data_IF_774883247679
#
_entry.id   IF_774883247679
#
_cell.length_a   1.000
_cell.length_b   1.000
_cell.length_c   1.000
_cell.angle_alpha   90.00
_cell.angle_beta   90.00
_cell.angle_gamma   90.00
#
_symmetry.space_group_name_H-M   'P 1'
#
loop_
_entity.id
_entity.type
_entity.pdbx_description
1 polymer ?
#
# COMPACT_ATOMS: atom_id res chain seq x y z
N UNK A 1 53.43 -16.00 20.09
CA UNK A 1 53.03 -16.86 19.17
C UNK A 1 51.35 -16.29 18.32
N UNK A 2 51.90 -15.74 17.50
CA UNK A 2 50.31 -14.88 16.86
C UNK A 2 49.96 -15.89 15.53
N UNK A 3 48.44 -16.15 15.53
CA UNK A 3 47.41 -16.68 14.65
C UNK A 3 46.24 -15.60 14.96
N UNK A 4 46.43 -14.33 14.54
CA UNK A 4 45.02 -13.84 14.12
C UNK A 4 45.21 -13.68 12.21
N UNK A 5 44.22 -14.28 11.71
CA UNK A 5 44.20 -14.31 10.29
C UNK A 5 43.93 -15.99 9.64
N UNK A 6 42.63 -16.00 9.89
CA UNK A 6 42.45 -16.92 8.86
C UNK A 6 41.14 -16.54 7.63
N UNK A 7 40.60 -16.00 6.81
CA UNK A 7 39.64 -15.60 5.50
C UNK A 7 39.31 -17.04 5.40
N UNK A 8 37.44 -17.29 5.83
CA UNK A 8 37.07 -18.28 5.77
C UNK A 8 35.26 -18.29 6.20
N UNK A 9 34.93 -17.09 5.30
CA UNK A 9 33.69 -16.64 5.33
C UNK A 9 32.66 -17.30 4.45
N UNK A 10 32.51 -19.02 5.53
CA UNK A 10 31.27 -19.21 5.11
C UNK A 10 30.13 -18.69 5.63
N UNK A 11 29.60 -17.82 5.19
CA UNK A 11 27.80 -17.67 5.18
C UNK A 11 27.07 -18.69 4.65
N UNK A 12 26.82 -19.54 6.02
CA UNK A 12 26.15 -21.13 5.56
C UNK A 12 24.97 -20.17 5.47
N UNK A 13 24.30 -20.19 3.81
CA UNK A 13 22.93 -19.94 3.15
C UNK A 13 22.47 -20.80 3.66
N UNK A 14 21.80 -21.04 4.73
CA UNK A 14 20.52 -21.99 5.89
C UNK A 14 19.12 -20.78 5.20
N UNK A 15 18.58 -21.84 5.07
CA UNK A 15 17.16 -20.92 5.30
C UNK A 15 16.87 -20.68 6.47
N UNK A 16 16.71 -19.39 7.06
CA UNK A 16 16.62 -19.10 8.32
C UNK A 16 15.05 -19.55 8.98
N UNK A 17 15.58 -20.25 9.68
CA UNK A 17 14.37 -21.31 10.41
C UNK A 17 13.82 -19.87 11.29
N UNK A 18 12.64 -19.57 11.61
CA UNK A 18 11.93 -18.67 12.85
C UNK A 18 12.23 -19.34 13.70
N UNK A 19 12.76 -19.03 15.07
CA UNK A 19 12.45 -16.88 15.10
C UNK A 19 14.17 -16.45 14.97
N UNK A 20 14.90 -16.84 14.38
CA UNK A 20 16.15 -16.30 14.05
C UNK A 20 16.44 -15.17 13.13
N UNK A 21 15.05 -14.70 12.78
CA UNK A 21 14.99 -13.63 11.75
C UNK A 21 14.21 -12.52 12.34
N UNK A 22 13.49 -12.58 13.55
CA UNK A 22 12.30 -12.20 14.52
C UNK A 22 10.86 -12.05 13.10
N UNK A 23 10.16 -12.70 13.65
CA UNK A 23 8.94 -11.98 13.72
C UNK A 23 8.47 -10.54 14.35
N UNK A 24 9.61 -9.52 13.63
CA UNK A 24 9.22 -7.80 14.21
C UNK A 24 8.34 -7.88 14.95
N UNK A 25 8.66 -7.41 15.95
CA UNK A 25 7.14 -6.50 16.65
C UNK A 25 6.04 -5.65 16.33
N UNK A 26 6.04 -5.93 14.76
CA UNK A 26 4.56 -5.52 13.93
C UNK A 26 4.03 -6.55 13.43
N UNK A 27 4.82 -7.63 13.05
CA UNK A 27 3.89 -8.74 12.74
C UNK A 27 3.45 -9.61 13.99
N UNK A 28 2.56 -9.25 15.04
CA UNK A 28 2.11 -10.31 16.11
C UNK A 28 1.42 -11.13 16.02
N UNK A 29 0.67 -11.12 14.87
CA UNK A 29 -0.40 -12.14 14.67
C UNK A 29 -0.59 -12.34 13.41
N UNK A 30 0.16 -11.93 12.07
CA UNK A 30 0.13 -12.08 11.41
C UNK A 30 -1.24 -11.73 10.31
N UNK A 31 -1.94 -10.71 11.20
CA UNK A 31 -3.18 -10.00 10.56
C UNK A 31 -3.78 -9.96 9.07
N UNK A 32 -2.48 -9.54 8.35
CA UNK A 32 -2.49 -8.76 7.28
C UNK A 32 -2.04 -9.75 6.15
N UNK A 33 -1.32 -10.83 6.78
CA UNK A 33 -0.95 -12.02 6.12
C UNK A 33 -1.61 -12.64 4.45
N UNK A 34 -3.36 -12.45 5.10
CA UNK A 34 -4.28 -13.00 3.76
C UNK A 34 -4.11 -12.28 2.53
N UNK A 35 -4.03 -11.15 2.69
CA UNK A 35 -3.70 -10.14 1.16
C UNK A 35 -2.59 -9.89 0.86
N UNK A 36 -1.27 -10.41 1.59
CA UNK A 36 0.40 -10.02 1.09
C UNK A 36 -0.08 -11.33 0.67
N UNK A 37 -0.53 -12.81 1.21
CA UNK A 37 -0.52 -14.29 0.00
C UNK A 37 -0.89 -13.28 -0.93
N UNK A 38 -2.13 -13.14 -1.21
CA UNK A 38 -3.17 -12.47 -2.82
C UNK A 38 -1.85 -11.69 -3.37
N UNK A 39 -1.31 -10.69 -2.83
CA UNK A 39 -0.49 -10.17 -3.75
C UNK A 39 0.94 -10.57 -4.26
N UNK A 40 1.75 -11.66 -3.22
CA UNK A 40 2.80 -12.12 -3.97
C UNK A 40 2.31 -13.27 -4.98
N UNK A 41 1.20 -13.90 -4.92
CA UNK A 41 0.66 -14.61 -5.77
C UNK A 41 0.10 -13.61 -7.75
N UNK A 42 -0.01 -12.78 -7.08
CA UNK A 42 -0.57 -11.86 -8.12
C UNK A 42 0.73 -11.60 -9.09
N UNK A 43 2.11 -10.70 -8.08
CA UNK A 43 3.70 -10.77 -8.79
C UNK A 43 3.41 -12.19 -9.39
N UNK A 44 4.01 -12.82 -9.12
CA UNK A 44 4.33 -14.62 -9.38
C UNK A 44 3.75 -14.71 -10.75
N UNK A 45 2.66 -14.51 -10.46
CA UNK A 45 1.78 -15.17 -12.01
C UNK A 45 1.64 -13.96 -12.97
N UNK A 46 2.30 -13.11 -12.88
CA UNK A 46 2.88 -12.02 -13.96
C UNK A 46 4.34 -11.52 -14.27
N UNK A 47 4.84 -13.20 -13.61
CA UNK A 47 6.43 -12.91 -14.13
C UNK A 47 6.95 -11.81 -12.90
N UNK A 48 6.79 -11.49 -12.09
CA UNK A 48 7.38 -10.50 -11.25
C UNK A 48 6.71 -8.76 -11.48
N UNK A 49 6.17 -8.32 -12.83
CA UNK A 49 5.33 -7.57 -12.41
C UNK A 49 4.36 -6.73 -12.17
N UNK A 50 4.86 -5.39 -11.64
CA UNK A 50 3.29 -5.34 -11.26
C UNK A 50 2.27 -4.53 -11.82
N UNK A 51 1.26 -5.24 -11.97
CA UNK A 51 0.26 -4.78 -13.30
C UNK A 51 -0.48 -3.69 -12.07
N UNK A 52 -1.51 -3.37 -12.45
CA UNK A 52 -2.74 -2.48 -11.94
C UNK A 52 -3.23 -3.52 -11.24
N UNK A 53 -3.66 -4.36 -11.26
CA UNK A 53 -4.26 -5.74 -10.08
C UNK A 53 -3.34 -5.78 -8.93
N UNK A 54 -1.96 -6.10 -9.35
CA UNK A 54 -1.36 -6.20 -8.20
C UNK A 54 -1.22 -5.21 -7.44
N UNK A 55 -1.13 -4.34 -7.86
CA UNK A 55 -1.17 -2.90 -7.29
C UNK A 55 -2.21 -2.36 -6.26
N UNK A 56 -3.56 -2.69 -6.45
CA UNK A 56 -4.46 -2.40 -5.58
C UNK A 56 -4.07 -3.51 -4.60
N UNK A 57 -3.80 -4.81 -4.76
CA UNK A 57 -3.47 -5.95 -3.74
C UNK A 57 -1.87 -5.55 -2.76
N UNK A 58 -1.39 -4.39 -3.43
CA UNK A 58 -0.23 -3.74 -2.71
C UNK A 58 -0.86 -2.42 -1.82
N UNK A 59 -1.84 -1.49 -2.51
CA UNK A 59 -2.61 -0.89 -1.47
C UNK A 59 -3.45 -1.18 -0.06
N UNK A 60 -4.51 -2.11 -0.69
CA UNK A 60 -4.88 -3.05 0.74
C UNK A 60 -4.30 -3.26 1.54
N UNK A 61 -3.33 -3.76 1.25
CA UNK A 61 -2.16 -4.60 2.65
C UNK A 61 -1.56 -3.39 2.79
N UNK A 62 -0.65 -2.40 2.32
CA UNK A 62 -0.44 -1.38 3.60
C UNK A 62 -1.46 -0.51 3.99
N UNK A 63 -2.64 -0.74 3.67
CA UNK A 63 -4.20 -0.07 4.51
C UNK A 63 -4.37 -0.95 5.73
N UNK A 64 -4.39 -2.39 5.33
CA UNK A 64 -4.48 -3.08 6.68
C UNK A 64 -3.52 -3.13 7.80
N UNK A 65 -2.28 -2.91 7.06
CA UNK A 65 -0.95 -2.33 8.14
C UNK A 65 -1.34 -1.03 8.78
N UNK A 66 -1.96 -0.43 8.23
CA UNK A 66 -2.01 0.97 8.93
C UNK A 66 -3.05 0.91 10.07
N UNK A 67 -4.49 0.36 9.29
CA UNK A 67 -5.49 0.31 10.32
C UNK A 67 -5.33 -0.89 11.45
N UNK A 68 -4.13 -1.45 11.54
CA UNK A 68 -3.82 -2.26 13.03
C UNK A 68 -2.87 -1.91 13.42
N UNK A 69 -2.32 -0.17 13.34
CA UNK A 69 -1.18 -0.05 13.90
C UNK A 69 -0.20 -1.03 13.73
N UNK A 70 -0.17 -2.01 12.66
CA UNK A 70 1.24 -2.93 12.36
C UNK A 70 2.37 -1.82 11.23
N UNK A 71 1.56 -0.62 11.22
CA UNK A 71 3.14 0.54 10.73
C UNK A 71 2.28 1.91 11.00
N UNK A 72 3.46 2.49 11.12
CA UNK A 72 2.59 4.47 11.04
C UNK A 72 1.68 4.84 9.94
N UNK A 73 0.61 5.29 10.49
CA UNK A 73 -0.08 6.15 9.26
C UNK A 73 0.46 7.28 8.29
N UNK A 74 0.44 6.84 7.35
CA UNK A 74 0.98 7.25 5.94
C UNK A 74 -0.23 7.80 4.78
N UNK A 75 0.49 8.81 4.42
CA UNK A 75 -0.27 8.73 3.09
C UNK A 75 -0.28 8.00 1.95
N UNK A 76 -1.31 7.72 1.08
CA UNK A 76 -1.21 6.65 -0.09
C UNK A 76 -0.53 6.94 -1.04
N UNK A 77 -0.50 8.38 -1.14
CA UNK A 77 0.30 9.53 -1.98
C UNK A 77 2.09 9.40 -1.95
N UNK A 78 2.31 9.45 -0.71
CA UNK A 78 3.94 9.20 -0.21
C UNK A 78 3.97 7.60 -0.60
N UNK A 79 3.46 6.79 -0.47
CA UNK A 79 3.10 5.12 -0.57
C UNK A 79 3.81 5.05 -2.26
N UNK A 80 3.60 5.76 -2.98
CA UNK A 80 3.44 5.23 -4.31
C UNK A 80 1.94 5.01 -4.99
N UNK A 81 1.37 5.37 -4.82
CA UNK A 81 -0.44 5.58 -4.98
C UNK A 81 -1.24 6.67 -5.47
N UNK A 82 -0.26 7.18 -5.90
CA UNK A 82 -1.28 8.73 -5.81
C UNK A 82 -1.63 9.24 -7.01
N UNK A 83 -1.33 8.27 -8.27
CA UNK A 83 -2.44 8.22 -9.42
C UNK A 83 -3.60 8.08 -9.44
N UNK A 84 -3.87 7.44 -8.51
CA UNK A 84 -5.63 6.92 -8.44
C UNK A 84 -6.61 8.23 -7.40
N UNK A 85 -5.55 8.40 -6.49
CA UNK A 85 -6.39 9.67 -6.38
C UNK A 85 -6.24 11.37 -6.71
N UNK A 86 -5.59 11.18 -7.68
CA UNK A 86 -5.81 12.03 -8.87
C UNK A 86 -6.71 12.20 -9.78
N UNK A 87 -7.37 10.66 -9.79
CA UNK A 87 -8.33 10.50 -10.96
C UNK A 87 -9.34 10.52 -10.08
N UNK A 88 -9.54 10.12 -8.75
CA UNK A 88 -10.52 10.42 -7.71
C UNK A 88 -11.04 11.87 -7.30
N UNK A 89 -9.96 12.64 -7.15
CA UNK A 89 -10.11 14.13 -7.33
C UNK A 89 -11.04 14.69 -8.80
N UNK A 90 -10.00 14.72 -9.72
CA UNK A 90 -10.86 15.02 -10.73
C UNK A 90 -12.14 14.76 -10.94
N UNK A 91 -12.31 13.60 -10.27
CA UNK A 91 -14.07 12.89 -10.65
C UNK A 91 -14.70 13.66 -9.32
N UNK A 92 -14.08 14.20 -8.55
CA UNK A 92 -15.00 14.81 -7.36
C UNK A 92 -14.47 16.53 -7.93
N UNK A 93 -13.86 16.89 -8.64
CA UNK A 93 -14.21 17.83 -8.74
C UNK A 93 -14.97 18.65 -9.72
N UNK A 94 -15.19 17.34 -10.88
CA UNK A 94 -16.31 17.59 -11.54
C UNK A 94 -17.81 17.21 -11.43
N UNK A 95 -17.99 15.99 -10.16
CA UNK A 95 -19.17 15.86 -9.70
C UNK A 95 -19.65 17.43 -9.77
N UNK A 96 -18.53 18.02 -8.17
CA UNK A 96 -18.82 18.86 -7.22
C UNK A 96 -18.69 20.45 -8.13
N UNK A 97 -18.22 20.53 -9.16
CA UNK A 97 -18.36 21.74 -10.38
C UNK A 97 -19.98 21.77 -10.71
N UNK A 98 -20.61 20.21 -11.45
CA UNK A 98 -21.48 19.94 -11.82
C UNK A 98 -23.05 19.88 -10.54
N UNK A 99 -22.55 19.65 -9.36
CA UNK A 99 -23.46 19.69 -8.38
C UNK A 99 -23.57 21.68 -8.00
N UNK A 100 -22.39 22.10 -8.10
CA UNK A 100 -22.42 23.67 -7.90
C UNK A 100 -23.07 24.42 -9.24
N UNK A 101 -23.05 24.24 -10.38
CA UNK A 101 -24.20 24.33 -11.50
C UNK A 101 -25.12 24.30 -11.61
N UNK A 102 -25.67 23.44 -10.89
CA UNK A 102 -26.99 22.94 -10.88
C UNK A 102 -27.85 23.61 -9.81
N UNK A 103 -26.86 24.22 -8.52
CA UNK A 103 -27.34 24.42 -7.29
C UNK A 103 -27.69 26.02 -7.87
N UNK A 104 -27.36 26.72 -8.66
CA UNK A 104 -26.62 28.15 -8.73
C UNK A 104 -27.93 28.20 -9.70
N UNK A 105 -28.38 27.50 -11.39
CA UNK A 105 -29.37 27.68 -11.58
C UNK A 105 -30.94 27.72 -10.86
N UNK A 106 -30.95 26.96 -10.17
CA UNK A 106 -31.90 26.87 -8.67
C UNK A 106 -32.24 28.24 -8.32
N UNK A 107 -31.07 28.92 -7.53
CA UNK A 107 -31.23 29.99 -7.16
C UNK A 107 -31.61 31.38 -8.17
N UNK A 108 -31.34 31.01 -9.61
CA UNK A 108 -31.71 32.01 -10.37
C UNK A 108 -33.39 31.96 -11.22
N UNK A 109 -34.00 30.80 -10.69
CA UNK A 109 -35.13 30.95 -10.83
C UNK A 109 -36.28 31.23 -9.93
N UNK A 110 -36.17 31.46 -8.57
CA UNK A 110 -36.24 31.63 -7.39
C UNK A 110 -36.42 33.23 -7.37
N UNK A 111 -35.90 34.06 -7.73
CA UNK A 111 -35.56 35.47 -7.43
C UNK A 111 -36.49 36.48 -8.80
N UNK A 112 -37.25 35.67 -9.55
CA UNK A 112 -37.91 36.40 -10.78
C UNK A 112 -39.48 36.60 -10.45
N UNK A 113 -39.70 37.26 -9.14
CA UNK A 113 -40.84 38.00 -8.82
C UNK A 113 -40.80 39.28 -8.47
#
# INVERSE_FOLDING_TARGET
>A
MSTFGGPGGRTTFSKPTPPERGSFPLDHEAECQPIMKQYLRCIKSKRGVNDEECRQLSKSYLQCRMDRNLMAPDSMRNLGFGDEDEKQDAMKAKVKAELDAEERAKQNSAGKK
#
